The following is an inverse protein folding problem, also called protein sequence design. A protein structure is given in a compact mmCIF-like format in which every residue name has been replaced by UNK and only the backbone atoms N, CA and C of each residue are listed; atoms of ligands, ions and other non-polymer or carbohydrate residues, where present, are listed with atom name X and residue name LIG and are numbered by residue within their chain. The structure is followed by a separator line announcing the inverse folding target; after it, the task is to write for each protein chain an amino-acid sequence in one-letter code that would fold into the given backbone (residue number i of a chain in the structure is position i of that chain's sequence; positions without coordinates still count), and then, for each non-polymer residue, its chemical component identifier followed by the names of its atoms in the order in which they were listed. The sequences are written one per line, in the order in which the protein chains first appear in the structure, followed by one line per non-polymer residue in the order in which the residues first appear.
data_IF_061849189024
#
_entry.id   IF_061849189024
#
_cell.length_a   1.000
_cell.length_b   1.000
_cell.length_c   1.000
_cell.angle_alpha   90.00
_cell.angle_beta   90.00
_cell.angle_gamma   90.00
#
_symmetry.space_group_name_H-M   'P 1'
#
loop_
_entity.id
_entity.type
_entity.pdbx_description
1 polymer ?
#
# COMPACT_ATOMS: atom_id res chain seq x y z
N UNK A 1 22.14 -8.58 -3.09
CA UNK A 1 22.62 -7.20 -3.15
C UNK A 1 21.25 -6.49 -3.40
N UNK A 2 21.27 -5.18 -2.82
CA UNK A 2 19.93 -4.68 -2.82
C UNK A 2 20.25 -3.77 -3.54
N UNK A 3 18.61 -3.23 -4.33
CA UNK A 3 18.68 -2.43 -5.53
C UNK A 3 19.01 -0.74 -4.73
N UNK A 4 19.38 0.16 -5.41
CA UNK A 4 19.04 1.52 -5.12
C UNK A 4 17.45 1.93 -5.04
N UNK A 5 16.76 2.25 -4.25
CA UNK A 5 15.74 3.01 -4.46
C UNK A 5 15.68 4.41 -4.83
N UNK A 6 14.70 5.23 -5.83
CA UNK A 6 14.62 6.46 -6.19
C UNK A 6 13.90 7.13 -4.78
N UNK A 7 14.46 7.59 -3.68
CA UNK A 7 13.86 7.96 -2.56
C UNK A 7 13.14 9.53 -2.94
N UNK A 8 13.82 9.91 -4.53
CA UNK A 8 13.25 11.64 -4.89
C UNK A 8 12.12 11.98 -5.52
N UNK A 9 11.57 10.51 -5.48
CA UNK A 9 10.11 10.49 -5.90
C UNK A 9 8.89 10.18 -4.82
N UNK A 10 9.30 10.26 -3.61
CA UNK A 10 8.31 9.87 -2.21
C UNK A 10 8.38 11.17 -2.28
N UNK A 11 7.03 12.10 -2.38
CA UNK A 11 6.63 13.34 -2.56
C UNK A 11 5.78 13.82 -2.23
N UNK A 12 4.17 12.50 -1.99
CA UNK A 12 3.26 12.79 -1.73
C UNK A 12 2.67 12.39 -0.61
N UNK A 13 2.56 13.58 0.68
CA UNK A 13 2.20 12.33 1.79
C UNK A 13 0.72 11.72 1.97
N UNK A 14 1.01 10.83 3.04
CA UNK A 14 0.39 9.52 3.04
C UNK A 14 0.10 8.77 4.63
N UNK A 15 -1.08 8.49 4.65
CA UNK A 15 -1.20 7.60 5.69
C UNK A 15 -1.61 6.38 5.51
N UNK A 16 -1.46 5.38 6.18
CA UNK A 16 -1.52 3.75 5.67
C UNK A 16 -2.20 3.51 7.64
N UNK A 17 -3.69 2.88 7.03
CA UNK A 17 -4.26 2.22 8.40
C UNK A 17 -4.40 0.94 7.77
N UNK A 18 -4.11 -0.31 9.18
CA UNK A 18 -3.60 -1.49 8.56
C UNK A 18 -4.93 -2.43 9.61
N UNK A 19 -5.70 -3.53 9.26
CA UNK A 19 -6.36 -4.25 10.21
C UNK A 19 -5.55 -4.89 10.77
N UNK A 20 -6.02 -5.00 12.34
CA UNK A 20 -5.27 -5.69 13.10
C UNK A 20 -6.75 -6.43 14.11
N UNK A 21 -6.49 -7.12 14.11
CA UNK A 21 -7.78 -8.42 15.29
C UNK A 21 -7.29 -7.92 16.64
N UNK A 22 -8.32 -7.52 17.09
CA UNK A 22 -8.39 -6.95 18.72
C UNK A 22 -9.48 -8.01 18.88
N UNK A 23 -9.64 -7.92 20.20
CA UNK A 23 -10.37 -8.61 21.14
C UNK A 23 -12.47 -8.83 21.01
N UNK A 24 -12.56 -7.25 20.09
CA UNK A 24 -13.62 -6.88 20.15
C UNK A 24 -14.46 -6.52 18.44
N UNK A 25 -13.46 -7.21 17.88
CA UNK A 25 -12.95 -7.44 16.69
C UNK A 25 -12.03 -6.59 15.75
N UNK A 26 -12.14 -6.08 14.59
CA UNK A 26 -11.05 -5.18 13.63
C UNK A 26 -10.81 -4.01 13.79
N UNK A 27 -10.18 -3.65 14.57
CA UNK A 27 -9.02 -1.79 14.77
C UNK A 27 -8.24 -1.77 13.48
N UNK A 28 -8.62 -0.46 13.36
CA UNK A 28 -7.82 -0.23 12.20
C UNK A 28 -6.82 0.73 12.91
N UNK A 29 -5.20 0.52 13.16
CA UNK A 29 -4.11 1.36 13.60
C UNK A 29 -3.37 1.69 12.41
N UNK A 30 -2.60 2.81 12.56
CA UNK A 30 -1.69 3.61 11.36
C UNK A 30 -0.48 2.89 12.14
N UNK A 31 -0.06 2.64 10.71
CA UNK A 31 1.32 1.73 10.71
C UNK A 31 2.22 2.06 10.21
N UNK A 32 1.86 3.72 8.81
CA UNK A 32 2.59 4.09 8.51
C UNK A 32 2.12 5.80 8.25
N UNK A 33 3.00 6.77 8.99
CA UNK A 33 2.78 8.08 8.19
C UNK A 33 4.38 9.12 8.08
N UNK A 34 4.36 9.66 6.35
CA UNK A 34 5.08 9.78 5.63
C UNK A 34 4.92 10.15 4.12
N UNK A 35 5.66 9.68 3.34
CA UNK A 35 5.73 10.18 2.06
C UNK A 35 5.35 8.96 1.26
N UNK A 36 4.99 8.87 -0.32
CA UNK A 36 5.32 7.70 -1.27
C UNK A 36 5.12 8.30 -2.22
N UNK A 37 5.63 7.54 -3.46
CA UNK A 37 5.24 7.84 -5.24
C UNK A 37 3.88 7.77 -4.91
N UNK A 38 2.93 8.42 -5.20
CA UNK A 38 1.61 8.62 -5.47
C UNK A 38 1.21 8.70 -6.93
N UNK A 39 0.31 7.64 -7.99
CA UNK A 39 0.15 7.85 -9.23
C UNK A 39 -1.59 7.71 -9.15
N UNK A 40 -2.17 8.63 -9.12
CA UNK A 40 -3.20 8.60 -9.85
C UNK A 40 -3.86 7.80 -11.26
N UNK A 41 -4.38 6.62 -11.34
CA UNK A 41 -4.59 6.05 -12.44
C UNK A 41 -5.92 5.23 -12.35
N UNK A 42 -6.94 5.49 -12.76
CA UNK A 42 -8.35 4.49 -13.19
C UNK A 42 -7.51 3.64 -14.06
N UNK A 43 -8.06 2.34 -13.26
CA UNK A 43 -7.81 1.63 -14.60
C UNK A 43 -8.78 -0.10 -13.71
N UNK A 44 -9.62 -0.59 -14.66
CA UNK A 44 -10.40 -1.75 -14.06
C UNK A 44 -9.78 -2.84 -13.98
N UNK A 45 -9.96 -4.09 -13.25
CA UNK A 45 -9.66 -5.14 -13.08
C UNK A 45 -10.60 -6.21 -12.85
N UNK A 46 -10.66 -7.60 -12.97
CA UNK A 46 -11.17 -8.55 -12.67
C UNK A 46 -10.86 -9.28 -11.00
N UNK A 47 -11.83 -9.08 -10.46
CA UNK A 47 -11.94 -10.35 -8.80
C UNK A 47 -12.00 -11.25 -9.13
N UNK A 48 -12.09 -12.06 -8.04
CA UNK A 48 -11.70 -13.44 -8.29
C UNK A 48 -13.18 -14.25 -8.09
N UNK A 49 -14.31 -13.00 -8.03
CA UNK A 49 -15.23 -13.73 -8.68
C UNK A 49 -15.80 -12.83 -10.15
N UNK A 50 -14.54 -12.58 -11.19
CA UNK A 50 -14.72 -12.47 -12.72
C UNK A 50 -15.59 -11.09 -12.38
N UNK A 51 -15.91 -10.21 -11.16
CA UNK A 51 -16.57 -9.13 -11.70
C UNK A 51 -15.25 -7.93 -11.47
N UNK A 52 -15.61 -6.71 -12.45
CA UNK A 52 -15.12 -5.82 -12.51
C UNK A 52 -15.11 -5.06 -11.66
N UNK A 53 -13.30 -4.30 -10.95
CA UNK A 53 -13.53 -3.62 -9.84
C UNK A 53 -12.45 -2.37 -10.57
N UNK A 54 -12.93 -0.95 -10.05
CA UNK A 54 -12.29 0.02 -10.68
C UNK A 54 -10.92 0.30 -9.05
N UNK A 55 -9.72 0.48 -9.67
CA UNK A 55 -8.58 1.01 -9.50
C UNK A 55 -8.28 2.37 -9.57
N UNK A 56 -8.54 3.15 -8.49
CA UNK A 56 -8.17 4.42 -8.47
C UNK A 56 -6.85 5.46 -8.38
N UNK A 57 -5.68 4.25 -7.90
CA UNK A 57 -4.86 4.70 -7.37
C UNK A 57 -3.69 3.76 -7.33
N UNK A 58 -2.33 3.83 -7.42
CA UNK A 58 -1.56 3.17 -6.36
C UNK A 58 -0.16 4.24 -5.71
N UNK A 59 -0.01 3.37 -4.37
CA UNK A 59 1.04 4.12 -3.53
C UNK A 59 2.03 2.91 -3.50
N UNK A 60 3.27 3.56 -3.54
CA UNK A 60 4.84 2.99 -4.00
C UNK A 60 5.46 3.71 -2.37
N UNK A 61 6.07 2.83 -2.29
CA UNK A 61 6.62 2.77 -0.51
C UNK A 61 8.02 2.61 -0.84
N UNK A 62 9.48 2.88 -0.20
CA UNK A 62 10.42 2.10 -0.09
C UNK A 62 10.56 1.06 1.10
N UNK A 63 10.76 0.07 0.91
CA UNK A 63 11.16 -1.14 2.04
C UNK A 63 10.33 -1.25 2.21
N UNK A 64 9.59 -2.22 3.81
CA UNK A 64 8.34 -2.91 4.20
C UNK A 64 8.08 -1.89 5.25
N UNK A 65 6.76 -1.69 4.71
CA UNK A 65 6.22 -0.53 5.62
C UNK A 65 5.34 -0.98 6.99
N UNK A 66 5.21 -2.50 6.36
CA UNK A 66 4.73 -2.99 7.65
C UNK A 66 4.96 -4.37 7.97
N UNK A 67 6.46 -4.80 8.72
CA UNK A 67 6.93 -5.66 8.74
C UNK A 67 6.45 -7.63 8.51
N UNK A 68 6.92 -8.08 8.04
CA UNK A 68 6.33 -9.65 8.02
C UNK A 68 5.19 -9.47 7.95
N UNK A 69 4.12 -8.44 8.09
CA UNK A 69 2.74 -8.94 7.80
C UNK A 69 2.03 -8.42 6.42
N UNK A 70 0.89 -9.45 6.21
CA UNK A 70 0.15 -8.23 4.97
C UNK A 70 -0.56 -7.16 5.12
N UNK A 71 -0.76 -6.23 4.52
CA UNK A 71 -1.92 -5.30 4.67
C UNK A 71 -2.77 -5.21 4.04
N UNK A 72 -4.03 -4.98 4.83
CA UNK A 72 -5.32 -4.66 4.35
C UNK A 72 -5.87 -3.73 5.35
N UNK A 73 -6.53 -2.90 5.05
CA UNK A 73 -7.41 -1.14 5.48
C UNK A 73 -7.57 -0.28 4.31
N UNK A 74 -6.76 1.08 5.00
CA UNK A 74 -7.04 1.86 3.78
C UNK A 74 -5.73 2.85 3.79
N UNK A 75 -5.93 3.59 2.88
CA UNK A 75 -5.02 4.74 3.29
C UNK A 75 -6.06 6.31 3.35
N UNK A 76 -5.02 7.34 3.46
CA UNK A 76 -5.29 8.55 3.43
C UNK A 76 -4.51 9.67 2.37
N UNK A 77 -4.44 9.98 1.99
CA UNK A 77 -3.55 10.37 0.39
C UNK A 77 -4.86 11.72 0.38
N UNK A 78 -4.04 13.11 0.04
CA UNK A 78 -4.57 14.38 -0.14
C UNK A 78 -6.21 14.67 0.57
N UNK A 79 -6.10 14.04 1.64
CA UNK A 79 -7.42 14.31 2.56
C UNK A 79 -8.39 12.89 1.97
N UNK A 80 -8.40 11.72 1.32
CA UNK A 80 -9.06 11.34 0.33
C UNK A 80 -8.98 9.96 1.04
N UNK A 81 -9.80 9.52 1.61
CA UNK A 81 -9.86 8.03 1.99
C UNK A 81 -9.96 7.11 1.10
N UNK A 82 -9.06 5.96 0.75
CA UNK A 82 -9.19 4.89 -0.43
C UNK A 82 -8.40 3.94 0.27
N UNK A 83 -9.35 2.46 0.22
CA UNK A 83 -9.50 1.39 0.87
C UNK A 83 -8.42 0.20 -0.11
N UNK A 84 -7.69 -0.65 0.66
CA UNK A 84 -7.04 -1.24 0.15
C UNK A 84 -7.23 -2.44 -0.53
N UNK A 85 -7.43 -2.44 -2.29
CA UNK A 85 -7.37 -3.61 -2.53
C UNK A 85 -6.52 -4.64 -2.52
N UNK A 86 -4.94 -4.03 -3.02
CA UNK A 86 -3.75 -5.15 -2.67
C UNK A 86 -2.71 -4.86 -2.45
N UNK A 87 -2.03 -5.45 -1.28
CA UNK A 87 -0.78 -5.36 -0.93
C UNK A 87 0.47 -5.76 -1.79
N UNK A 88 1.48 -5.42 -2.12
CA UNK A 88 2.73 -6.47 -2.75
C UNK A 88 3.96 -5.94 -2.11
N UNK A 89 4.83 -7.03 -1.56
CA UNK A 89 6.06 -6.22 -1.26
C UNK A 89 7.29 -7.24 -2.20
N UNK A 90 7.54 -6.67 -3.18
CA UNK A 90 8.48 -7.35 -4.45
C UNK A 90 9.91 -6.98 -3.49
N UNK A 91 10.65 -7.90 -3.69
CA UNK A 91 12.15 -8.30 -2.39
C UNK A 91 13.42 -8.36 -3.39
N UNK A 92 13.93 -7.84 -2.86
CA UNK A 92 15.94 -7.69 -3.67
C UNK A 92 16.11 -8.98 -3.72
N UNK A 93 16.82 -8.85 -4.88
CA UNK A 93 18.11 -10.17 -5.22
C UNK A 93 18.87 -10.48 -3.61
N UNK A 94 18.67 -10.07 -2.61
CA UNK A 94 19.11 -10.28 -1.14
C UNK A 94 18.28 -10.92 -0.81
N UNK A 95 17.10 -11.02 -1.03
CA UNK A 95 15.53 -11.78 -0.11
C UNK A 95 15.21 -10.29 0.70
N UNK A 96 15.64 -9.27 1.10
CA UNK A 96 15.06 -7.81 1.39
C UNK A 96 13.86 -7.10 0.93
N UNK A 97 12.85 -6.82 1.28
CA UNK A 97 12.07 -6.21 0.64
C UNK A 97 12.68 -4.59 0.45
N UNK A 98 12.42 -4.48 -0.93
CA UNK A 98 12.69 -3.50 -1.88
C UNK A 98 11.76 -2.26 -1.79
N UNK A 99 10.57 -2.76 -1.74
CA UNK A 99 9.54 -1.69 -1.88
C UNK A 99 8.14 -2.20 -1.44
N UNK A 100 7.16 -1.38 -0.86
CA UNK A 100 5.66 -1.85 -0.63
C UNK A 100 4.42 -0.92 -1.79
N UNK A 101 4.36 -2.33 -2.41
CA UNK A 101 2.96 -1.36 -3.37
C UNK A 101 1.71 -1.53 -2.79
N UNK A 102 0.92 -0.48 -2.82
CA UNK A 102 -0.70 -0.83 -2.67
C UNK A 102 -1.56 -0.48 -4.21
N UNK A 103 -2.31 -0.94 -4.19
CA UNK A 103 -3.32 -0.60 -5.00
C UNK A 103 -4.33 -0.34 -4.52
N UNK A 104 -5.64 0.69 -4.85
CA UNK A 104 -6.33 1.38 -3.99
C UNK A 104 -7.67 1.42 -4.80
N UNK A 105 -8.36 1.16 -4.30
CA UNK A 105 -10.43 1.49 -4.85
C UNK A 105 -10.72 2.89 -4.04
#
# INVERSE_FOLDING_TARGET
MKLPFPDWCLVTPIKVYAEVPGEDGVTNTLIFDGKCNFSERSRTTLNEQKQVVELTGKALFKDDIYPGQPIKGYVIVDGIKRSIYRSRKPRNPDGTIYSTELDLM
#
